data_IF_947139556930
#
_entry.id   IF_947139556930
#
_cell.length_a   1.000
_cell.length_b   1.000
_cell.length_c   1.000
_cell.angle_alpha   90.00
_cell.angle_beta   90.00
_cell.angle_gamma   90.00
#
_symmetry.space_group_name_H-M   'P 1'
#
loop_
_entity.id
_entity.type
_entity.pdbx_description
1 polymer ?
#
# COMPACT_ATOMS: atom_id res chain seq x y z
N UNK A 1 -30.17 64.00 -19.56
CA UNK A 1 -28.93 63.33 -20.81
C UNK A 1 -28.33 62.27 -20.12
N UNK A 2 -28.37 61.12 -20.86
CA UNK A 2 -28.23 59.84 -20.77
C UNK A 2 -26.79 58.83 -19.83
N UNK A 3 -27.43 58.42 -18.64
CA UNK A 3 -26.38 57.76 -18.08
C UNK A 3 -26.45 56.25 -17.84
N UNK A 4 -26.69 55.32 -18.67
CA UNK A 4 -27.25 54.13 -18.86
C UNK A 4 -26.68 53.04 -19.61
N UNK A 5 -25.68 53.22 -20.38
CA UNK A 5 -24.92 52.59 -21.65
C UNK A 5 -23.54 51.71 -20.57
N UNK A 6 -23.32 52.78 -19.25
CA UNK A 6 -22.09 51.67 -18.95
C UNK A 6 -22.35 50.81 -17.82
N UNK A 7 -23.40 50.78 -17.15
CA UNK A 7 -23.29 50.12 -15.96
C UNK A 7 -23.92 48.46 -16.45
N UNK A 8 -24.34 48.03 -17.72
CA UNK A 8 -24.75 46.82 -17.95
C UNK A 8 -23.73 46.18 -18.70
N UNK A 9 -22.59 47.12 -19.47
CA UNK A 9 -21.04 46.57 -19.50
C UNK A 9 -20.17 46.00 -18.34
N UNK A 10 -20.51 47.11 -17.41
CA UNK A 10 -20.01 46.35 -16.34
C UNK A 10 -20.53 45.23 -15.73
N UNK A 11 -21.64 44.89 -15.48
CA UNK A 11 -22.72 44.16 -14.86
C UNK A 11 -21.94 42.43 -15.30
N UNK A 12 -21.67 42.36 -16.87
CA UNK A 12 -21.80 41.56 -17.68
C UNK A 12 -20.05 41.46 -17.23
N UNK A 13 -19.15 41.92 -17.50
CA UNK A 13 -18.13 41.68 -16.86
C UNK A 13 -18.25 41.30 -15.87
N UNK A 14 -18.39 41.70 -14.86
CA UNK A 14 -18.66 40.98 -13.58
C UNK A 14 -19.59 39.73 -13.19
N UNK A 15 -20.38 38.96 -13.96
CA UNK A 15 -20.32 37.98 -14.37
C UNK A 15 -19.63 37.05 -15.32
N UNK A 16 -18.99 37.58 -16.31
CA UNK A 16 -17.74 36.52 -16.45
C UNK A 16 -17.02 36.25 -15.89
N UNK A 17 -16.45 37.57 -14.64
CA UNK A 17 -15.76 37.22 -13.92
C UNK A 17 -16.07 36.37 -13.21
N UNK A 18 -16.87 36.13 -12.47
CA UNK A 18 -17.73 35.26 -11.43
C UNK A 18 -17.65 33.59 -11.59
N UNK A 19 -18.13 33.71 -13.21
CA UNK A 19 -17.96 32.55 -14.14
C UNK A 19 -16.85 32.13 -14.34
N UNK A 20 -15.40 32.92 -14.53
CA UNK A 20 -14.51 32.25 -14.77
C UNK A 20 -13.85 31.60 -13.09
N UNK A 21 -14.02 32.39 -12.23
CA UNK A 21 -13.92 32.15 -11.04
C UNK A 21 -14.51 30.84 -10.53
N UNK A 22 -15.39 30.35 -10.50
CA UNK A 22 -16.44 29.25 -10.58
C UNK A 22 -15.95 28.00 -11.68
N UNK A 23 -15.70 28.33 -12.71
CA UNK A 23 -15.06 27.25 -13.40
C UNK A 23 -13.38 26.85 -12.99
N UNK A 24 -12.58 28.25 -12.33
CA UNK A 24 -11.39 27.57 -11.92
C UNK A 24 -12.19 26.76 -10.59
N UNK A 25 -12.26 27.44 -9.71
CA UNK A 25 -13.06 26.33 -8.61
C UNK A 25 -13.27 25.43 -8.70
N UNK A 26 -13.75 24.99 -9.61
CA UNK A 26 -15.13 23.76 -10.30
C UNK A 26 -13.77 22.53 -11.05
N UNK A 27 -13.08 23.20 -11.53
CA UNK A 27 -11.53 22.04 -12.14
C UNK A 27 -10.88 21.74 -10.98
N UNK A 28 -10.81 22.66 -9.80
CA UNK A 28 -9.81 22.48 -8.65
C UNK A 28 -10.26 20.98 -7.67
N UNK A 29 -11.30 21.63 -7.99
CA UNK A 29 -12.15 20.46 -6.70
C UNK A 29 -12.26 18.97 -7.46
N UNK A 30 -12.29 18.77 -9.43
CA UNK A 30 -12.12 17.75 -9.75
C UNK A 30 -10.84 16.95 -9.64
N UNK A 31 -9.41 17.93 -9.54
CA UNK A 31 -8.09 17.61 -9.40
C UNK A 31 -7.68 17.04 -8.02
N UNK A 32 -8.56 17.79 -7.29
CA UNK A 32 -8.48 17.37 -5.10
C UNK A 32 -9.32 15.99 -5.61
N UNK A 33 -10.38 15.93 -6.18
CA UNK A 33 -11.41 14.58 -6.01
C UNK A 33 -10.08 13.46 -6.93
N UNK A 34 -9.73 13.52 -8.10
CA UNK A 34 -8.83 12.85 -8.23
C UNK A 34 -7.71 12.26 -8.04
N UNK A 35 -6.98 13.15 -6.70
CA UNK A 35 -5.48 13.00 -6.03
C UNK A 35 -6.22 12.16 -5.03
N UNK A 36 -7.40 12.35 -4.83
CA UNK A 36 -7.76 11.85 -2.82
C UNK A 36 -8.14 10.15 -3.57
N UNK A 37 -8.54 9.94 -4.45
CA UNK A 37 -8.88 8.45 -5.46
C UNK A 37 -7.49 7.64 -5.64
N UNK A 38 -6.66 8.46 -6.11
CA UNK A 38 -5.43 8.14 -6.29
C UNK A 38 -5.04 7.26 -4.49
N UNK A 39 -4.82 8.21 -4.03
CA UNK A 39 -4.06 8.44 -2.80
C UNK A 39 -5.02 7.11 -2.20
N UNK A 40 -6.31 7.19 -1.95
CA UNK A 40 -7.43 6.07 -1.50
C UNK A 40 -6.75 4.77 -2.05
N UNK A 41 -6.68 4.55 -3.31
CA UNK A 41 -6.30 3.44 -4.14
C UNK A 41 -4.75 3.00 -3.77
N UNK A 42 -4.43 3.89 -3.64
CA UNK A 42 -2.61 3.75 -2.95
C UNK A 42 -2.50 2.71 -1.20
N UNK A 43 -3.28 3.50 -0.46
CA UNK A 43 -3.48 2.92 0.95
C UNK A 43 -4.22 1.94 1.02
N UNK A 44 -5.12 1.53 0.04
CA UNK A 44 -5.52 0.31 -0.26
C UNK A 44 -4.91 -0.76 -0.44
N UNK A 45 -3.97 -0.66 -1.63
CA UNK A 45 -2.91 -1.31 -1.94
C UNK A 45 -1.99 -2.01 -0.86
N UNK A 46 -1.64 -0.47 -0.26
CA UNK A 46 -0.38 -0.99 1.22
C UNK A 46 -1.19 -1.84 2.36
N UNK A 47 -2.53 -1.53 2.48
CA UNK A 47 -3.49 -2.01 3.38
C UNK A 47 -3.46 -3.83 3.15
N UNK A 48 -3.52 -3.88 1.96
CA UNK A 48 -3.68 -5.35 1.49
C UNK A 48 -2.30 -6.17 1.54
N UNK A 49 -1.37 -5.13 1.10
CA UNK A 49 0.05 -6.39 1.20
C UNK A 49 0.88 -6.34 2.88
N UNK A 50 0.38 -5.28 3.27
CA UNK A 50 0.58 -5.50 5.09
C UNK A 50 -0.50 -6.75 5.59
N UNK A 51 -1.44 -6.68 5.04
CA UNK A 51 -2.52 -7.85 5.52
C UNK A 51 -2.24 -9.50 5.02
N UNK A 52 -1.24 -9.74 3.90
CA UNK A 52 -0.78 -10.25 3.16
C UNK A 52 0.67 -10.96 3.87
N UNK A 53 1.59 -9.72 4.36
CA UNK A 53 2.85 -10.12 5.07
C UNK A 53 2.45 -10.97 6.20
N UNK A 54 1.31 -10.18 6.82
CA UNK A 54 1.21 -11.11 8.07
C UNK A 54 0.30 -12.33 8.66
N UNK A 55 -0.10 -12.03 7.29
CA UNK A 55 -0.72 -13.86 7.65
C UNK A 55 -0.19 -14.51 6.57
N UNK A 56 0.90 -14.46 5.89
CA UNK A 56 1.80 -15.21 5.83
C UNK A 56 3.05 -15.42 6.34
N UNK A 57 3.51 -14.10 7.68
CA UNK A 57 4.11 -14.99 8.37
C UNK A 57 3.53 -15.69 9.63
N UNK A 58 2.33 -15.58 10.20
CA UNK A 58 1.53 -16.58 10.55
C UNK A 58 1.39 -17.77 10.40
N UNK A 59 1.32 -17.93 9.26
CA UNK A 59 1.20 -19.35 8.16
C UNK A 59 3.01 -19.87 8.20
N UNK A 60 3.71 -19.17 8.10
CA UNK A 60 5.13 -19.93 8.07
C UNK A 60 5.61 -19.81 9.44
N UNK A 61 5.23 -19.01 10.20
CA UNK A 61 5.31 -19.57 11.97
C UNK A 61 4.77 -20.42 12.18
N UNK A 62 3.27 -21.18 11.66
CA UNK A 62 2.77 -22.29 12.09
C UNK A 62 3.49 -23.55 11.45
N UNK A 63 4.02 -23.85 10.15
CA UNK A 63 4.84 -24.59 9.24
C UNK A 63 6.19 -25.14 10.27
N UNK A 64 6.66 -23.69 10.61
CA UNK A 64 7.49 -23.92 11.49
C UNK A 64 7.52 -24.50 12.79
N UNK A 65 6.18 -24.73 13.61
CA UNK A 65 6.06 -24.99 14.22
C UNK A 65 5.56 -26.80 14.56
N UNK A 66 4.27 -27.14 13.29
CA UNK A 66 4.19 -28.50 13.30
C UNK A 66 5.52 -29.26 12.69
N UNK A 67 6.26 -28.43 12.08
CA UNK A 67 7.39 -29.68 11.12
C UNK A 67 8.62 -29.65 11.41
N UNK A 68 8.47 -30.98 12.67
CA UNK A 68 9.89 -30.58 13.74
C UNK A 68 11.17 -31.41 12.37
N UNK A 69 10.67 -31.73 11.43
CA UNK A 69 12.21 -32.15 10.65
C UNK A 69 12.11 -32.38 9.29
N UNK A 70 11.43 -31.13 8.33
CA UNK A 70 11.68 -30.75 7.28
C UNK A 70 12.31 -29.69 6.80
N UNK A 71 13.00 -30.02 5.67
CA UNK A 71 13.87 -28.54 5.09
C UNK A 71 12.79 -27.51 4.63
N UNK A 72 12.23 -26.90 5.19
CA UNK A 72 11.12 -25.80 4.90
C UNK A 72 12.57 -24.51 4.67
N UNK A 73 13.39 -24.61 3.77
CA UNK A 73 14.04 -23.52 3.25
C UNK A 73 13.67 -22.39 2.37
N UNK A 74 12.59 -23.13 1.34
CA UNK A 74 11.66 -22.24 0.46
C UNK A 74 10.42 -22.51 0.31
N UNK A 75 9.51 -21.87 -0.26
CA UNK A 75 8.26 -21.61 -1.06
C UNK A 75 7.54 -20.97 -1.23
N UNK A 76 6.23 -21.07 -1.87
CA UNK A 76 5.17 -19.87 -2.03
C UNK A 76 4.05 -20.39 -1.36
N UNK A 77 3.59 -19.13 -0.96
CA UNK A 77 2.17 -19.45 -0.35
C UNK A 77 0.63 -18.83 -0.94
N UNK A 78 -0.30 -19.27 -1.46
CA UNK A 78 -1.00 -18.52 -2.43
C UNK A 78 -2.37 -18.15 -2.43
N UNK A 79 -2.21 -16.84 -1.97
CA UNK A 79 -3.82 -16.14 -1.45
C UNK A 79 -4.70 -15.91 -2.47
N UNK A 80 -6.27 -15.86 -2.05
CA UNK A 80 -7.40 -14.79 -2.99
C UNK A 80 -6.32 -13.38 -3.58
N UNK A 81 -5.59 -12.49 -3.39
CA UNK A 81 -5.49 -11.37 -3.42
C UNK A 81 -3.45 -11.16 -4.12
N UNK A 82 -2.93 -12.08 -3.42
CA UNK A 82 -1.57 -12.07 -4.38
C UNK A 82 -0.83 -13.46 -4.03
N UNK A 83 0.61 -13.19 -3.70
CA UNK A 83 1.29 -14.64 -3.67
C UNK A 83 2.52 -13.95 -2.99
N UNK A 84 2.85 -15.43 -2.00
CA UNK A 84 3.97 -14.77 -1.12
C UNK A 84 5.05 -16.25 -1.03
N UNK A 85 6.08 -15.22 -1.46
CA UNK A 85 6.97 -16.28 -1.94
C UNK A 85 7.86 -15.99 -0.05
N UNK A 86 8.55 -16.99 0.57
CA UNK A 86 9.08 -16.80 1.58
C UNK A 86 10.44 -17.69 1.60
N UNK A 87 11.62 -17.31 1.92
CA UNK A 87 12.81 -18.13 2.18
C UNK A 87 13.26 -17.99 3.94
N UNK A 88 13.61 -19.08 3.83
CA UNK A 88 14.26 -19.51 5.82
C UNK A 88 15.56 -20.26 5.98
N UNK A 89 16.16 -18.82 6.55
CA UNK A 89 17.93 -18.99 6.67
C UNK A 89 18.13 -19.37 7.75
N UNK A 90 18.88 -20.49 8.86
CA UNK A 90 19.40 -20.73 9.70
C UNK A 90 20.45 -19.72 9.82
N UNK A 91 20.18 -18.92 11.06
CA UNK A 91 20.73 -18.16 11.45
C UNK A 91 21.43 -17.94 12.98
N UNK A 92 22.43 -18.40 13.10
CA UNK A 92 23.31 -19.13 14.54
C UNK A 92 22.12 -19.84 15.18
N UNK A 93 21.60 -19.26 16.69
CA UNK A 93 20.62 -19.39 17.35
C UNK A 93 19.08 -19.24 16.47
N UNK A 94 18.79 -18.40 15.88
CA UNK A 94 17.74 -17.88 14.70
C UNK A 94 17.49 -18.97 13.59
N UNK A 95 15.83 -18.62 13.41
CA UNK A 95 15.93 -18.79 11.72
C UNK A 95 15.38 -17.55 11.54
N UNK A 96 16.00 -17.08 10.33
CA UNK A 96 15.91 -15.93 9.84
C UNK A 96 14.66 -15.85 8.35
N UNK A 97 13.19 -15.50 8.44
CA UNK A 97 12.56 -15.71 7.35
C UNK A 97 12.54 -14.32 6.66
N UNK A 98 12.59 -14.35 5.10
CA UNK A 98 12.28 -13.35 4.25
C UNK A 98 10.74 -13.75 3.53
N UNK A 99 10.15 -12.90 4.03
CA UNK A 99 8.71 -12.85 3.02
C UNK A 99 9.09 -11.80 2.09
N UNK A 100 8.40 -11.97 0.41
CA UNK A 100 7.86 -11.34 -0.44
C UNK A 100 6.80 -11.86 -1.15
N UNK A 101 5.85 -10.41 -0.57
CA UNK A 101 4.57 -10.56 -0.91
C UNK A 101 4.60 -9.66 -2.18
N UNK A 102 3.33 -10.47 -3.31
CA UNK A 102 3.84 -10.00 -4.52
C UNK A 102 1.61 -9.88 -4.71
N UNK A 103 0.93 -8.65 -5.27
CA UNK A 103 0.07 -8.50 -5.49
C UNK A 103 -0.52 -9.02 -6.38
N UNK A 104 -1.89 -9.06 -7.29
CA UNK A 104 -2.27 -9.81 -8.32
C UNK A 104 -2.13 -8.19 -9.53
N UNK A 105 -1.93 -6.93 -8.99
CA UNK A 105 -1.77 -5.45 -10.00
C UNK A 105 -0.32 -5.62 -9.91
N UNK A 106 0.60 -6.67 -9.41
CA UNK A 106 1.99 -6.36 -9.41
C UNK A 106 2.63 -5.58 -8.75
N UNK A 107 2.05 -4.93 -7.24
CA UNK A 107 3.33 -4.40 -6.27
C UNK A 107 3.50 -4.91 -5.42
N UNK A 108 4.34 -5.06 -4.80
CA UNK A 108 5.42 -6.14 -4.37
C UNK A 108 5.62 -5.25 -3.26
N UNK A 109 6.08 -5.66 -2.15
CA UNK A 109 6.63 -5.60 -0.52
C UNK A 109 7.34 -6.59 -0.12
N UNK A 110 8.46 -6.51 0.76
CA UNK A 110 9.36 -7.01 1.44
C UNK A 110 9.26 -7.17 3.06
N UNK A 111 8.97 -8.44 3.39
CA UNK A 111 9.57 -8.06 5.18
C UNK A 111 10.34 -9.12 5.92
N UNK A 112 11.24 -9.15 6.61
CA UNK A 112 11.73 -10.23 7.50
C UNK A 112 12.03 -9.89 8.79
N UNK A 113 12.19 -10.89 9.49
CA UNK A 113 11.99 -11.48 10.95
C UNK A 113 12.65 -12.42 11.00
N UNK A 114 12.98 -12.60 12.43
CA UNK A 114 14.03 -13.67 12.91
C UNK A 114 12.92 -14.30 14.27
N UNK A 115 12.64 -15.48 13.87
CA UNK A 115 12.33 -16.64 14.58
C UNK A 115 13.00 -17.29 15.44
N UNK A 116 13.01 -16.86 16.64
CA UNK A 116 13.72 -18.68 18.31
C UNK A 116 12.47 -19.58 17.75
N UNK A 117 13.37 -20.73 17.71
CA UNK A 117 12.85 -22.35 17.65
C UNK A 117 12.69 -22.41 19.23
N UNK A 118 13.50 -21.96 20.46
CA UNK A 118 13.08 -22.14 21.60
C UNK A 118 11.88 -21.80 21.99
N UNK A 119 12.02 -20.23 22.16
CA UNK A 119 11.31 -19.44 22.41
C UNK A 119 9.86 -19.23 22.60
N UNK A 120 9.83 -19.63 20.70
CA UNK A 120 8.56 -19.31 19.78
C UNK A 120 8.48 -17.59 19.49
N UNK A 121 9.26 -16.75 19.75
CA UNK A 121 8.84 -15.91 19.74
C UNK A 121 9.75 -15.14 18.37
N UNK A 122 8.34 -14.45 17.76
CA UNK A 122 8.91 -13.53 16.56
C UNK A 122 9.76 -12.49 16.79
N UNK A 123 11.17 -11.73 16.49
CA UNK A 123 11.55 -10.46 16.74
C UNK A 123 12.56 -10.09 15.35
N UNK A 124 12.77 -8.86 15.88
CA UNK A 124 13.18 -8.05 14.67
C UNK A 124 12.20 -7.71 13.21
N UNK A 125 10.95 -7.67 13.48
CA UNK A 125 10.28 -7.26 12.24
C UNK A 125 10.71 -5.92 11.75
N UNK A 126 11.25 -6.26 10.17
CA UNK A 126 11.14 -5.30 9.31
C UNK A 126 10.79 -5.20 8.00
N UNK A 127 9.56 -4.19 7.45
CA UNK A 127 9.16 -4.14 6.21
C UNK A 127 9.98 -3.23 5.61
N UNK A 128 10.19 -3.61 4.65
CA UNK A 128 11.03 -2.52 3.33
C UNK A 128 10.88 -2.99 1.64
N UNK A 129 11.02 -2.19 0.97
CA UNK A 129 10.41 -1.97 -0.68
C UNK A 129 12.21 -2.21 -0.87
N UNK A 130 12.01 -3.64 -1.39
CA UNK A 130 13.00 -4.42 -1.84
C UNK A 130 14.28 -4.29 -1.32
N UNK A 131 14.53 -5.17 -0.74
CA UNK A 131 16.02 -5.43 0.01
C UNK A 131 16.45 -6.30 -1.23
N UNK A 132 17.42 -5.85 -2.35
CA UNK A 132 18.31 -6.38 -2.84
C UNK A 132 19.79 -6.30 -1.96
#
# INVERSE_FOLDING_TARGET
MVKWRCEKGIALLLVIVILFILSYTFIHFVALYETEKNFLTLEKEWNDLNALLLNSANEVVFLLNEDTDIQLRYGTLDFFNGTVHYQITDENAYKKVVLKAKLNNGSERNARFLYDPYTKYVTNWVEGVGVH
#
